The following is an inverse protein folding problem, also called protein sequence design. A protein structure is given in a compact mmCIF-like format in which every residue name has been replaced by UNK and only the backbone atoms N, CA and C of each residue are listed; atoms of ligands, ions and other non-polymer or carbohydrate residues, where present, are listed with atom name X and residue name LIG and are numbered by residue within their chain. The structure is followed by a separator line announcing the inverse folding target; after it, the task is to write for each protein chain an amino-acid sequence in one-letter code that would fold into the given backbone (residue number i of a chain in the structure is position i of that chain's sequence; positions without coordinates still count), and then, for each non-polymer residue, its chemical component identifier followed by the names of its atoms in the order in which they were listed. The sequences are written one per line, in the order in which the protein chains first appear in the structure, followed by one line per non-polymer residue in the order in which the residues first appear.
data_IF_044662737707
#
_entry.id   IF_044662737707
#
_cell.length_a   1.000
_cell.length_b   1.000
_cell.length_c   1.000
_cell.angle_alpha   90.00
_cell.angle_beta   90.00
_cell.angle_gamma   90.00
#
_symmetry.space_group_name_H-M   'P 1'
#
loop_
_entity.id
_entity.type
_entity.pdbx_description
1 polymer ?
#
# COMPACT_ATOMS: atom_id res chain seq x y z
N UNK A 1 -8.16 8.36 42.07
CA UNK A 1 -7.66 7.99 40.89
C UNK A 1 -8.67 8.50 39.99
N UNK A 2 -7.56 10.18 38.97
CA UNK A 2 -8.10 10.21 37.84
C UNK A 2 -7.39 9.76 36.35
N UNK A 3 -8.29 9.23 35.75
CA UNK A 3 -7.50 9.21 34.35
C UNK A 3 -6.41 8.21 33.82
N UNK A 4 -6.58 6.74 33.39
CA UNK A 4 -6.03 6.41 32.71
C UNK A 4 -6.19 7.06 31.01
N UNK A 5 -5.06 7.81 30.64
CA UNK A 5 -5.06 8.96 29.83
C UNK A 5 -5.49 7.86 28.67
N UNK A 6 -6.87 8.08 27.98
CA UNK A 6 -7.12 6.98 26.70
C UNK A 6 -6.65 7.23 25.77
N UNK A 7 -6.45 6.28 24.62
CA UNK A 7 -6.22 6.08 22.99
C UNK A 7 -7.08 6.83 22.23
N UNK A 8 -7.00 7.84 21.77
CA UNK A 8 -8.27 8.75 20.85
C UNK A 8 -7.36 8.87 19.27
N UNK A 9 -8.12 8.21 18.32
CA UNK A 9 -7.89 8.16 17.05
C UNK A 9 -9.24 9.06 16.01
N UNK A 10 -8.46 10.31 15.56
CA UNK A 10 -9.73 10.91 14.14
C UNK A 10 -8.97 11.02 12.91
N UNK A 11 -9.65 10.32 12.21
CA UNK A 11 -10.11 9.72 10.21
C UNK A 11 -10.82 11.20 9.83
N UNK A 12 -9.59 12.11 9.41
CA UNK A 12 -9.86 13.36 8.56
C UNK A 12 -10.21 12.87 7.27
N UNK A 13 -12.01 13.54 6.80
CA UNK A 13 -12.57 13.53 5.19
C UNK A 13 -12.82 12.20 4.92
N UNK A 14 -12.83 11.22 6.08
CA UNK A 14 -13.27 10.19 5.70
C UNK A 14 -14.02 9.67 6.24
N UNK A 15 -15.02 8.64 6.09
CA UNK A 15 -16.00 7.93 6.94
C UNK A 15 -15.24 6.39 7.08
N UNK A 16 -13.99 6.37 8.17
CA UNK A 16 -12.83 5.01 8.28
C UNK A 16 -12.80 5.03 9.67
N UNK A 17 -12.61 4.06 10.01
CA UNK A 17 -12.05 3.71 11.43
C UNK A 17 -10.72 4.01 12.12
N UNK A 18 -10.92 4.47 13.07
CA UNK A 18 -9.61 4.84 13.67
C UNK A 18 -8.73 4.19 14.26
N UNK A 19 -9.54 2.99 14.68
CA UNK A 19 -8.53 1.39 15.26
C UNK A 19 -7.28 1.13 15.13
N UNK A 20 -7.22 1.13 13.66
CA UNK A 20 -5.63 0.57 13.22
C UNK A 20 -4.63 1.77 13.91
N UNK A 21 -4.93 2.86 13.59
CA UNK A 21 -4.31 3.85 14.34
C UNK A 21 -3.97 3.84 15.56
N UNK A 22 -5.01 3.58 16.03
CA UNK A 22 -4.91 3.51 17.99
C UNK A 22 -3.92 2.22 18.14
N UNK A 23 -4.62 1.09 17.70
CA UNK A 23 -3.82 0.48 17.64
C UNK A 23 -2.27 0.22 17.81
N UNK A 24 -1.89 0.87 16.56
CA UNK A 24 -0.12 1.21 16.45
C UNK A 24 0.02 2.29 17.60
N UNK A 25 -0.66 3.15 17.90
CA UNK A 25 0.22 3.83 18.96
C UNK A 25 -0.32 3.17 20.36
N UNK A 26 -1.20 2.16 20.94
CA UNK A 26 -1.46 1.25 22.15
C UNK A 26 0.09 -0.16 22.29
N UNK A 27 0.46 0.01 20.54
CA UNK A 27 1.24 -1.11 20.78
C UNK A 27 2.67 -0.60 20.91
N UNK A 28 3.18 0.82 20.79
CA UNK A 28 4.31 1.43 20.82
C UNK A 28 4.52 2.01 21.91
N UNK A 29 3.21 2.18 22.88
CA UNK A 29 3.38 2.49 24.60
C UNK A 29 3.95 0.97 25.22
N UNK A 30 2.59 0.00 24.89
CA UNK A 30 3.04 -1.47 25.37
C UNK A 30 4.51 -1.59 25.60
N UNK A 31 5.11 -1.78 24.00
CA UNK A 31 6.39 -2.09 23.82
C UNK A 31 7.68 -1.46 24.56
N UNK A 32 7.08 0.17 25.23
CA UNK A 32 7.88 0.43 25.89
C UNK A 32 7.78 0.67 27.25
N UNK A 33 6.44 -0.26 27.79
CA UNK A 33 6.65 -0.44 29.36
C UNK A 33 5.15 1.04 30.16
N UNK A 34 4.78 1.57 29.03
CA UNK A 34 4.11 3.46 29.18
C UNK A 34 2.28 2.84 28.93
N UNK A 35 2.08 2.29 28.73
CA UNK A 35 0.79 1.29 28.77
C UNK A 35 0.04 1.91 30.39
N UNK A 36 -0.83 3.05 29.97
CA UNK A 36 -2.08 3.25 31.51
C UNK A 36 -1.35 4.95 31.57
N UNK A 37 -0.02 5.20 31.94
CA UNK A 37 1.00 6.41 32.20
C UNK A 37 0.72 6.99 31.25
N UNK A 38 0.61 7.04 29.89
CA UNK A 38 0.47 8.16 28.84
C UNK A 38 -1.05 7.80 28.00
N UNK A 39 -1.37 8.98 27.51
CA UNK A 39 -2.61 8.89 26.92
C UNK A 39 -1.96 9.16 25.46
N UNK A 40 -3.21 9.37 24.31
CA UNK A 40 -2.50 9.69 23.13
C UNK A 40 -3.93 10.56 22.35
N UNK A 41 -3.94 11.20 21.62
CA UNK A 41 -4.93 11.62 20.55
C UNK A 41 -3.89 11.82 19.58
N UNK A 42 -4.62 11.51 18.43
CA UNK A 42 -4.42 10.73 16.67
C UNK A 42 -4.85 11.41 15.79
N UNK A 43 -4.37 12.57 15.13
CA UNK A 43 -5.35 12.93 13.96
C UNK A 43 -4.46 12.49 12.66
N UNK A 44 -5.58 11.43 11.72
CA UNK A 44 -5.16 11.57 10.39
C UNK A 44 -5.17 12.15 9.51
N UNK A 45 -4.83 12.32 8.10
CA UNK A 45 -5.47 13.17 7.10
C UNK A 45 -4.46 11.94 5.90
N UNK A 46 -5.46 11.76 4.49
CA UNK A 46 -4.39 10.72 3.64
C UNK A 46 -4.84 11.58 2.33
N UNK A 47 -4.31 12.29 1.18
CA UNK A 47 -4.65 12.32 0.10
C UNK A 47 -5.04 10.92 -0.47
N UNK A 48 -4.73 9.64 -0.45
CA UNK A 48 -4.58 8.07 -0.35
C UNK A 48 -6.37 8.60 -0.88
N UNK A 49 -6.52 7.52 -1.79
CA UNK A 49 -7.79 6.86 -2.14
C UNK A 49 -8.01 5.63 -1.06
N UNK A 50 -9.01 5.27 -0.25
CA UNK A 50 -9.49 4.40 0.70
C UNK A 50 -9.64 3.04 0.13
N UNK A 51 -9.46 2.34 0.47
CA UNK A 51 -10.39 0.56 -0.70
C UNK A 51 -10.22 0.61 -1.61
N UNK A 52 -9.42 0.55 -2.83
CA UNK A 52 -8.71 0.75 -3.87
C UNK A 52 -7.60 -0.10 -3.82
N UNK A 53 -6.71 -0.42 -3.81
CA UNK A 53 -5.12 -1.65 -3.97
C UNK A 53 -4.35 -0.24 -3.38
N UNK A 54 -4.10 0.70 -3.41
CA UNK A 54 -3.35 1.59 -2.93
C UNK A 54 -2.87 2.04 -1.56
N UNK A 55 -2.70 0.62 -1.09
CA UNK A 55 -1.84 0.17 0.10
C UNK A 55 -2.26 1.14 1.65
N UNK A 56 -3.19 1.82 1.43
CA UNK A 56 -3.31 3.39 2.31
C UNK A 56 -3.40 2.77 3.67
N UNK A 57 -3.69 1.47 4.37
CA UNK A 57 -3.68 0.96 5.90
C UNK A 57 -1.89 0.91 6.19
N UNK A 58 -0.96 0.42 5.30
CA UNK A 58 0.25 0.36 5.42
C UNK A 58 0.95 1.44 5.70
N UNK A 59 0.36 2.51 4.93
CA UNK A 59 1.27 3.96 5.16
C UNK A 59 0.82 4.27 6.60
N UNK A 60 -1.32 4.33 7.05
CA UNK A 60 -1.37 4.86 7.92
C UNK A 60 -0.61 4.32 9.16
N UNK A 61 -0.33 2.74 9.01
CA UNK A 61 -0.13 2.34 10.26
C UNK A 61 1.60 2.93 10.86
N UNK A 62 2.44 2.62 9.46
CA UNK A 62 3.89 3.20 9.29
C UNK A 62 3.90 4.59 10.36
N UNK A 63 3.18 5.46 9.78
CA UNK A 63 2.98 6.91 9.92
C UNK A 63 2.45 7.27 11.52
N UNK A 64 1.35 5.76 11.95
CA UNK A 64 1.38 6.10 13.42
C UNK A 64 2.05 5.70 14.27
N UNK A 65 2.89 4.49 13.92
CA UNK A 65 4.05 4.11 14.72
C UNK A 65 5.51 5.08 14.79
N UNK A 66 5.63 5.87 13.46
CA UNK A 66 6.41 6.78 13.37
C UNK A 66 6.63 7.99 14.23
N UNK A 67 5.07 8.41 13.91
CA UNK A 67 4.85 9.95 14.53
C UNK A 67 4.62 9.29 15.75
N UNK A 68 4.43 8.26 17.10
CA UNK A 68 3.94 7.63 18.03
C UNK A 68 5.76 7.57 18.84
N UNK A 69 6.53 6.60 18.37
CA UNK A 69 7.98 6.85 18.26
C UNK A 69 8.74 8.10 18.66
N UNK A 70 8.46 8.95 17.72
CA UNK A 70 9.08 10.84 17.55
C UNK A 70 8.38 11.73 18.49
N UNK A 71 7.11 11.14 19.38
CA UNK A 71 6.42 11.88 20.19
C UNK A 71 6.88 11.68 21.57
N UNK A 72 7.58 10.20 22.02
CA UNK A 72 8.40 9.72 23.08
C UNK A 72 9.88 10.29 23.03
N UNK A 73 9.84 11.33 21.76
CA UNK A 73 11.55 11.94 21.59
C UNK A 73 12.53 10.59 21.16
N UNK A 74 12.25 9.79 20.45
CA UNK A 74 13.00 8.86 20.32
C UNK A 74 13.22 9.00 18.65
N UNK A 75 14.37 8.55 18.22
CA UNK A 75 14.77 8.04 17.12
C UNK A 75 14.32 6.72 16.33
N UNK A 76 13.47 6.59 15.09
CA UNK A 76 12.57 5.51 14.84
C UNK A 76 14.12 4.52 13.96
N UNK A 77 13.81 3.68 14.28
CA UNK A 77 14.58 2.81 12.99
C UNK A 77 13.47 1.82 12.21
N UNK A 78 13.66 1.99 11.02
CA UNK A 78 13.04 1.62 9.91
C UNK A 78 12.28 -0.29 10.33
N UNK A 79 13.43 -0.90 10.54
CA UNK A 79 13.10 -2.29 10.95
C UNK A 79 11.61 -1.92 12.13
N UNK A 80 11.99 -1.40 13.26
CA UNK A 80 11.45 -1.49 14.28
C UNK A 80 10.25 -0.78 14.22
N UNK A 81 9.84 0.47 13.19
CA UNK A 81 8.81 0.83 12.84
C UNK A 81 7.72 -0.40 11.49
N UNK A 82 8.46 -0.86 10.85
CA UNK A 82 8.04 -2.24 10.05
C UNK A 82 7.07 -3.00 11.28
N UNK A 83 8.38 -3.60 12.38
CA UNK A 83 7.57 -5.00 12.91
C UNK A 83 6.65 -4.22 13.31
N UNK A 84 5.96 -3.46 14.32
CA UNK A 84 5.11 -2.84 14.89
C UNK A 84 3.84 -2.53 14.00
N UNK A 85 4.17 -1.71 13.32
CA UNK A 85 3.06 -1.14 12.35
C UNK A 85 2.24 -2.70 11.51
N UNK A 86 3.09 -4.08 11.20
CA UNK A 86 2.54 -4.72 10.72
C UNK A 86 2.15 -5.84 12.04
N UNK A 87 2.57 -5.84 13.23
CA UNK A 87 1.59 -6.35 14.65
C UNK A 87 0.63 -5.91 14.38
N UNK A 88 0.22 -4.46 14.48
CA UNK A 88 -0.88 -3.95 14.86
C UNK A 88 -1.64 -3.97 14.07
N UNK A 89 -1.49 -4.27 12.53
CA UNK A 89 -2.04 -4.58 11.27
C UNK A 89 -2.98 -5.85 11.39
N UNK A 90 -1.87 -6.81 11.65
CA UNK A 90 -2.15 -8.33 11.98
C UNK A 90 -3.46 -8.77 12.99
N UNK A 91 -2.97 -7.70 13.95
CA UNK A 91 -4.13 -7.50 15.19
C UNK A 91 -5.52 -7.33 15.18
N UNK A 92 -5.34 -6.52 14.49
CA UNK A 92 -6.33 -5.71 13.67
C UNK A 92 -7.29 -6.14 13.20
N UNK A 93 -6.63 -7.51 12.17
CA UNK A 93 -7.08 -8.47 11.35
C UNK A 93 -7.84 -7.57 9.79
N UNK A 94 -6.41 -6.09 9.25
CA UNK A 94 -6.46 -5.61 8.35
C UNK A 94 -6.02 -6.04 7.30
N UNK A 95 -4.90 -7.20 7.92
CA UNK A 95 -4.21 -7.92 7.01
C UNK A 95 -3.91 -9.43 7.45
N UNK A 96 -4.11 -10.46 6.64
CA UNK A 96 -3.39 -11.91 6.98
C UNK A 96 -2.13 -12.40 6.95
N UNK A 97 -1.62 -11.58 6.27
CA UNK A 97 0.24 -11.88 6.16
C UNK A 97 0.91 -10.89 6.90
N UNK A 98 0.40 -9.53 6.93
CA UNK A 98 1.29 -8.24 7.27
C UNK A 98 1.57 -7.39 6.66
N UNK A 99 1.53 -7.72 5.12
CA UNK A 99 1.45 -7.12 3.66
C UNK A 99 2.53 -6.48 4.00
N UNK A 100 3.96 -6.99 3.79
CA UNK A 100 5.19 -6.81 4.37
C UNK A 100 5.86 -5.52 3.01
N UNK A 101 5.46 -6.32 1.67
CA UNK A 101 5.44 -5.37 0.17
C UNK A 101 5.09 -4.06 0.33
N UNK A 102 3.89 -3.96 0.71
CA UNK A 102 2.89 -2.63 1.13
C UNK A 102 4.01 -1.64 2.76
N UNK A 103 3.98 -2.04 3.42
CA UNK A 103 4.77 -1.62 4.73
C UNK A 103 5.94 -1.00 4.73
N UNK A 104 6.72 -2.06 3.47
CA UNK A 104 8.45 -1.85 3.37
C UNK A 104 8.10 -0.22 2.12
N UNK A 105 7.34 -0.85 0.86
CA UNK A 105 7.41 0.27 -0.12
C UNK A 105 6.89 1.72 0.93
N UNK A 106 5.93 2.03 1.54
CA UNK A 106 5.38 3.39 2.25
C UNK A 106 6.05 3.68 3.06
N UNK A 107 7.04 2.81 4.21
CA UNK A 107 8.32 3.35 4.79
C UNK A 107 9.43 3.59 4.30
N UNK A 108 9.93 3.03 3.34
CA UNK A 108 11.24 2.73 2.71
C UNK A 108 11.72 3.79 1.61
N UNK A 109 10.34 3.83 0.86
CA UNK A 109 10.25 4.42 -0.46
C UNK A 109 11.47 3.56 -1.84
N UNK A 110 11.16 4.23 -2.83
CA UNK A 110 11.64 3.45 -3.93
C UNK A 110 10.72 1.98 -4.18
N UNK A 111 11.20 0.81 -4.79
CA UNK A 111 10.72 -0.32 -5.10
C UNK A 111 11.13 -1.57 -4.17
N UNK A 112 10.53 -2.12 -3.67
CA UNK A 112 10.73 -3.45 -2.65
C UNK A 112 10.21 -5.05 -3.02
N UNK A 113 10.87 -5.82 -2.82
CA UNK A 113 10.80 -7.11 -3.70
C UNK A 113 10.49 -8.09 -1.98
N UNK A 114 9.56 -8.76 -1.20
CA UNK A 114 9.45 -9.26 -0.34
C UNK A 114 8.85 -10.56 -0.23
N UNK A 115 9.20 -11.82 0.72
CA UNK A 115 8.55 -12.82 0.83
C UNK A 115 7.57 -12.49 2.29
N UNK A 116 6.38 -12.53 2.00
CA UNK A 116 5.77 -12.19 2.64
C UNK A 116 4.98 -13.22 4.30
N UNK A 117 5.52 -14.07 3.58
CA UNK A 117 5.21 -15.69 4.62
C UNK A 117 6.24 -15.47 5.68
N UNK A 118 7.52 -15.35 4.75
CA UNK A 118 8.84 -15.13 5.78
C UNK A 118 8.74 -14.23 6.44
N UNK A 119 8.42 -12.49 6.13
CA UNK A 119 8.42 -11.45 6.58
C UNK A 119 9.91 -11.19 6.32
N UNK A 120 10.68 -11.06 5.17
CA UNK A 120 11.75 -10.80 4.75
C UNK A 120 11.52 -9.85 3.55
N UNK A 121 12.15 -9.14 3.67
CA UNK A 121 12.40 -8.16 2.85
C UNK A 121 13.78 -8.50 1.64
N UNK A 122 13.50 -9.46 0.18
CA UNK A 122 14.43 -9.96 -0.62
C UNK A 122 15.66 -9.05 -1.17
N UNK A 123 14.82 -7.90 -1.77
CA UNK A 123 15.29 -6.83 -2.52
C UNK A 123 14.50 -5.25 -2.19
N UNK A 124 15.73 -4.56 -2.37
CA UNK A 124 15.08 -3.03 -2.70
C UNK A 124 15.97 -2.86 -4.23
N UNK A 125 15.34 -1.70 -4.53
CA UNK A 125 15.59 -0.90 -6.01
C UNK A 125 15.30 0.35 -6.38
N UNK A 126 15.56 0.81 -6.91
CA UNK A 126 15.24 2.12 -7.31
C UNK A 126 14.36 2.13 -8.37
N UNK A 127 13.51 3.71 -8.78
CA UNK A 127 12.35 3.25 -9.48
C UNK A 127 12.81 4.88 -9.97
N UNK A 128 12.71 4.88 -11.39
CA UNK A 128 13.13 6.32 -11.96
C UNK A 128 12.16 7.07 -11.73
N UNK A 129 12.38 8.60 -10.58
CA UNK A 129 11.70 9.31 -10.37
C UNK A 129 10.98 10.52 -11.64
N UNK A 130 11.28 10.30 -12.19
CA UNK A 130 11.27 10.86 -13.77
C UNK A 130 10.02 10.34 -14.48
N UNK A 131 9.88 8.85 -14.45
CA UNK A 131 8.76 8.20 -14.84
C UNK A 131 7.57 8.73 -13.99
N UNK A 132 6.15 8.41 -14.77
CA UNK A 132 4.81 8.82 -13.97
C UNK A 132 3.96 7.80 -14.03
N UNK A 133 3.07 8.02 -12.81
CA UNK A 133 2.21 6.94 -12.74
C UNK A 133 0.86 7.23 -12.89
N UNK A 134 -0.34 6.88 -13.89
CA UNK A 134 -1.47 6.96 -13.78
C UNK A 134 -1.98 6.04 -13.35
N UNK A 135 -3.21 6.25 -12.30
CA UNK A 135 -4.10 5.54 -11.52
C UNK A 135 -5.40 5.53 -12.08
N UNK A 136 -5.89 4.56 -12.61
CA UNK A 136 -7.89 4.80 -12.66
C UNK A 136 -8.31 3.95 -11.81
N UNK A 137 -9.21 4.87 -11.05
CA UNK A 137 -9.95 4.50 -9.90
C UNK A 137 -11.98 4.63 -10.66
N UNK A 138 -11.95 3.12 -10.71
CA UNK A 138 -13.34 2.77 -10.72
C UNK A 138 -14.28 3.16 -10.01
N UNK A 139 -15.39 3.62 -9.84
CA UNK A 139 -16.40 3.98 -8.83
C UNK A 139 -16.67 2.73 -7.42
N UNK A 140 -16.33 1.94 -7.63
CA UNK A 140 -16.51 0.91 -6.73
C UNK A 140 -15.59 0.62 -6.12
N UNK A 141 -15.69 0.55 -4.72
CA UNK A 141 -14.55 0.40 -3.39
C UNK A 141 -14.80 -1.41 -3.54
N UNK A 142 -13.72 -2.02 -3.02
CA UNK A 142 -13.31 -3.29 -2.52
C UNK A 142 -12.31 -3.47 -1.68
N UNK A 143 -12.66 -3.95 -0.35
CA UNK A 143 -12.25 -4.03 0.94
C UNK A 143 -11.27 -5.59 0.71
N UNK A 144 -9.99 -5.62 1.30
CA UNK A 144 -9.11 -6.51 1.62
C UNK A 144 -10.06 -7.82 1.77
N UNK A 145 -11.02 -7.52 2.53
CA UNK A 145 -11.72 -8.57 3.33
C UNK A 145 -12.54 -9.14 2.56
N UNK A 146 -12.80 -8.71 1.38
CA UNK A 146 -14.06 -9.58 0.37
C UNK A 146 -12.92 -10.64 -0.93
N UNK A 147 -12.39 -10.51 -0.90
CA UNK A 147 -11.17 -11.29 -1.82
C UNK A 147 -10.88 -12.42 -0.88
N UNK A 148 -11.42 -13.84 -1.44
CA UNK A 148 -11.20 -14.87 -0.22
C UNK A 148 -9.65 -15.88 -1.06
N UNK A 149 -9.10 -16.70 -0.91
CA UNK A 149 -7.52 -17.09 -0.81
C UNK A 149 -7.87 -18.32 -2.47
N UNK A 150 -9.37 -18.44 -2.15
CA UNK A 150 -9.82 -19.49 -3.09
C UNK A 150 -10.03 -19.33 -4.28
N UNK A 151 -10.08 -18.05 -4.67
CA UNK A 151 -10.08 -17.33 -6.14
C UNK A 151 -9.11 -17.46 -6.76
N UNK A 152 -7.66 -17.34 -6.13
CA UNK A 152 -6.16 -17.08 -6.25
C UNK A 152 -5.66 -18.26 -6.50
N UNK A 153 -6.12 -19.16 -5.60
CA UNK A 153 -5.41 -21.17 -6.13
C UNK A 153 -5.55 -21.15 -7.23
N UNK A 154 -5.90 -20.96 -8.47
CA UNK A 154 -5.56 -21.88 -9.81
C UNK A 154 -4.15 -20.66 -10.38
N UNK A 155 -3.97 -19.18 -10.10
CA UNK A 155 -3.19 -18.73 -10.45
C UNK A 155 -1.87 -18.53 -9.59
N UNK A 156 -2.00 -19.50 -8.26
CA UNK A 156 -0.46 -19.30 -7.67
C UNK A 156 0.60 -19.73 -8.26
N UNK A 157 1.02 -20.41 -8.63
CA UNK A 157 2.37 -20.92 -9.53
C UNK A 157 2.50 -19.88 -10.74
N UNK A 158 1.67 -19.39 -11.37
CA UNK A 158 2.12 -18.11 -12.29
C UNK A 158 2.57 -16.69 -11.48
N UNK A 159 2.01 -17.11 -10.07
CA UNK A 159 2.48 -15.78 -9.41
C UNK A 159 3.63 -15.95 -9.34
N UNK A 160 3.88 -16.88 -8.53
CA UNK A 160 5.27 -17.71 -8.34
C UNK A 160 6.18 -17.36 -9.11
N UNK A 161 6.13 -17.80 -10.40
CA UNK A 161 6.97 -17.48 -11.45
C UNK A 161 7.32 -15.99 -11.89
N UNK A 162 6.18 -15.37 -11.63
CA UNK A 162 6.72 -13.65 -12.11
C UNK A 162 7.47 -13.33 -11.00
N UNK A 163 7.10 -14.09 -9.67
CA UNK A 163 8.06 -13.44 -8.11
C UNK A 163 9.27 -13.44 -8.60
N UNK A 164 9.48 -14.85 -8.84
CA UNK A 164 11.59 -14.89 -9.60
C UNK A 164 11.03 -14.18 -10.77
N UNK A 165 11.10 -13.89 -11.78
CA UNK A 165 11.01 -13.07 -12.88
C UNK A 165 11.53 -11.62 -12.10
N UNK A 166 10.81 -11.37 -11.06
CA UNK A 166 10.66 -9.58 -10.60
C UNK A 166 12.29 -9.63 -9.88
N UNK A 167 12.84 -11.07 -9.41
CA UNK A 167 13.56 -11.23 -8.03
C UNK A 167 15.08 -11.14 -9.24
N UNK A 168 14.94 -11.22 -10.36
CA UNK A 168 15.71 -11.28 -11.82
C UNK A 168 15.84 -10.18 -12.23
N UNK A 169 15.07 -9.09 -12.21
CA UNK A 169 14.95 -7.51 -12.63
C UNK A 169 13.81 -7.19 -13.49
N UNK A 170 12.88 -8.45 -14.27
CA UNK A 170 11.72 -7.78 -14.64
C UNK A 170 10.74 -7.59 -13.93
N UNK A 171 10.92 -6.02 -13.38
CA UNK A 171 9.64 -6.12 -12.59
C UNK A 171 8.56 -5.34 -13.34
N UNK A 172 9.09 -4.68 -14.79
CA UNK A 172 7.66 -4.39 -15.01
C UNK A 172 6.96 -5.56 -16.22
N UNK A 173 7.76 -6.39 -16.43
CA UNK A 173 6.99 -7.41 -16.88
C UNK A 173 6.12 -8.44 -16.22
N UNK A 174 7.01 -8.80 -14.88
CA UNK A 174 6.03 -8.92 -13.97
C UNK A 174 5.25 -8.49 -13.19
N UNK A 175 5.26 -7.19 -12.79
CA UNK A 175 4.22 -6.16 -12.55
C UNK A 175 2.96 -6.60 -13.94
N UNK A 176 2.82 -6.31 -14.87
CA UNK A 176 1.94 -6.01 -15.78
C UNK A 176 1.37 -7.74 -15.72
N UNK A 177 1.87 -8.68 -16.44
CA UNK A 177 1.04 -10.14 -16.28
C UNK A 177 0.28 -10.58 -14.97
N UNK A 178 1.01 -9.79 -13.56
CA UNK A 178 0.57 -9.85 -12.20
C UNK A 178 -1.02 -9.59 -12.25
N UNK A 179 -0.29 -8.33 -12.75
CA UNK A 179 -2.00 -7.11 -13.19
C UNK A 179 -3.01 -8.25 -13.40
N UNK A 180 -2.70 -8.59 -14.65
CA UNK A 180 -3.64 -8.84 -15.73
C UNK A 180 -4.18 -10.82 -15.25
N UNK A 181 -3.41 -11.43 -14.57
CA UNK A 181 -3.41 -12.50 -13.82
C UNK A 181 -4.70 -12.26 -12.84
N UNK A 182 -4.33 -11.07 -11.93
CA UNK A 182 -5.24 -10.45 -10.69
C UNK A 182 -6.28 -10.14 -11.07
N UNK A 183 -6.66 -9.73 -12.24
CA UNK A 183 -7.76 -8.90 -12.68
C UNK A 183 -8.58 -10.09 -13.34
N UNK A 184 -8.25 -10.78 -14.03
CA UNK A 184 -8.89 -12.00 -14.73
C UNK A 184 -9.49 -13.35 -13.82
N UNK A 185 -8.66 -12.99 -12.22
CA UNK A 185 -9.04 -13.76 -11.42
C UNK A 185 -10.28 -13.65 -10.40
N UNK A 186 -10.24 -11.77 -10.65
CA UNK A 186 -10.98 -11.50 -9.42
C UNK A 186 -11.98 -10.45 -10.07
N UNK A 187 -12.24 -10.87 -11.28
CA UNK A 187 -13.46 -10.18 -12.31
C UNK A 187 -13.47 -8.74 -12.72
N UNK A 188 -11.93 -8.19 -12.37
CA UNK A 188 -12.28 -6.55 -12.81
C UNK A 188 -11.49 -6.43 -14.33
N UNK A 189 -11.26 -5.68 -15.09
CA UNK A 189 -11.88 -5.38 -16.23
C UNK A 189 -9.89 -5.52 -16.97
N UNK A 190 -9.92 -6.42 -17.25
CA UNK A 190 -8.01 -6.08 -18.14
C UNK A 190 -7.79 -5.48 -18.93
N UNK A 191 -8.75 -4.92 -19.68
CA UNK A 191 -8.70 -3.59 -20.99
C UNK A 191 -7.99 -2.34 -20.46
N UNK A 192 -8.34 -1.83 -19.09
CA UNK A 192 -8.22 -0.65 -18.61
C UNK A 192 -6.32 -1.09 -18.80
N UNK A 193 -5.81 -1.86 -18.39
CA UNK A 193 -4.66 -2.06 -18.51
C UNK A 193 -4.14 -2.19 -19.89
N UNK A 194 -4.79 -3.06 -21.02
CA UNK A 194 -4.17 -3.25 -22.25
C UNK A 194 -4.17 -1.77 -23.35
N UNK A 195 -4.99 -1.03 -22.61
CA UNK A 195 -5.12 -0.02 -23.42
C UNK A 195 -4.23 1.04 -22.86
N UNK A 196 -3.25 1.05 -21.49
CA UNK A 196 -2.26 1.54 -21.51
C UNK A 196 -0.89 1.31 -21.69
N UNK A 197 -1.05 -0.05 -22.10
CA UNK A 197 -0.20 -0.59 -22.82
C UNK A 197 0.42 -0.18 -24.44
N UNK A 198 -1.08 -0.26 -24.64
CA UNK A 198 -1.02 0.08 -26.26
C UNK A 198 -0.72 1.71 -26.65
N UNK A 199 -0.59 2.56 -25.63
CA UNK A 199 -0.13 3.67 -25.60
C UNK A 199 1.21 4.11 -25.15
N UNK A 200 1.24 2.94 -25.06
CA UNK A 200 3.36 2.85 -25.25
C UNK A 200 3.19 2.99 -23.19
N UNK A 201 2.81 2.44 -22.17
CA UNK A 201 3.04 2.43 -21.06
C UNK A 201 4.12 1.32 -20.84
N UNK A 202 5.00 1.63 -19.97
CA UNK A 202 6.17 0.97 -19.69
C UNK A 202 5.46 -0.76 -19.15
N UNK A 203 4.68 -0.72 -18.00
CA UNK A 203 3.82 -1.29 -17.49
C UNK A 203 2.46 -0.59 -17.32
N UNK A 204 1.18 -2.07 -17.31
CA UNK A 204 0.15 -1.86 -16.62
C UNK A 204 -0.49 -3.12 -15.86
N UNK A 205 -0.88 -2.35 -15.04
CA UNK A 205 -1.83 -3.50 -14.14
C UNK A 205 -2.72 -3.14 -13.19
N UNK A 206 -3.71 -4.17 -12.85
CA UNK A 206 -4.37 -4.36 -11.43
C UNK A 206 -3.47 -4.18 -9.74
N UNK A 207 -3.54 -3.02 -9.19
CA UNK A 207 -3.11 -2.86 -7.98
C UNK A 207 -3.43 -3.61 -6.73
N UNK A 208 -2.81 -3.76 -5.93
CA UNK A 208 -3.41 -4.77 -4.44
C UNK A 208 -3.89 -5.72 -5.13
N UNK A 209 -5.42 -5.72 -4.76
CA UNK A 209 -6.62 -6.59 -5.09
C UNK A 209 -7.59 -5.97 -6.37
N UNK A 210 -7.30 -4.79 -6.14
CA UNK A 210 -8.14 -3.76 -7.17
C UNK A 210 -8.93 -2.94 -5.96
N UNK A 211 -9.94 -2.07 -6.71
CA UNK A 211 -10.15 -1.90 -8.47
C UNK A 211 -9.32 -1.05 -9.26
N UNK A 212 -8.60 -0.40 -8.13
CA UNK A 212 -7.65 -0.21 -9.39
C UNK A 212 -6.39 -0.34 -10.14
N UNK A 213 -6.38 0.54 -11.49
CA UNK A 213 -5.86 -0.22 -12.02
C UNK A 213 -4.49 0.73 -12.51
N UNK A 214 -3.03 0.68 -12.56
CA UNK A 214 -1.88 1.60 -12.66
C UNK A 214 -1.40 1.41 -13.83
N UNK A 215 -0.49 2.41 -14.44
CA UNK A 215 0.01 2.22 -15.33
C UNK A 215 1.64 3.10 -15.17
N UNK A 216 2.68 2.50 -15.66
CA UNK A 216 4.17 3.70 -15.26
C UNK A 216 4.82 3.59 -16.72
N UNK A 217 4.57 4.96 -16.93
CA UNK A 217 5.18 5.64 -18.00
C UNK A 217 6.04 6.76 -18.10
N UNK A 218 6.63 7.08 -19.00
CA UNK A 218 7.37 8.26 -19.50
C UNK A 218 6.25 9.74 -19.52
N UNK A 219 7.13 10.41 -19.26
CA UNK A 219 5.91 11.62 -19.54
C UNK A 219 5.38 12.31 -20.47
N UNK A 220 6.06 11.82 -21.77
CA UNK A 220 5.36 11.80 -22.71
C UNK A 220 4.09 11.31 -23.22
N UNK A 221 3.86 10.11 -22.65
CA UNK A 221 2.49 9.27 -22.79
C UNK A 221 1.82 9.57 -21.88
N UNK A 222 2.05 10.38 -20.65
CA UNK A 222 0.70 10.40 -19.47
C UNK A 222 -0.56 10.96 -19.73
N UNK A 223 0.14 12.15 -20.98
CA UNK A 223 -1.49 12.80 -20.97
C UNK A 223 -2.46 11.91 -21.92
N UNK A 224 -1.94 11.50 -23.19
CA UNK A 224 -3.02 10.44 -23.66
C UNK A 224 -3.28 8.64 -23.25
N UNK A 225 -2.60 8.68 -21.97
CA UNK A 225 -3.12 7.33 -21.22
C UNK A 225 -4.49 8.12 -20.30
N UNK A 226 -3.66 9.22 -19.74
CA UNK A 226 -5.62 9.97 -19.32
C UNK A 226 -6.59 10.12 -19.92
N UNK A 227 -6.49 10.75 -20.80
CA UNK A 227 -7.53 11.07 -21.78
C UNK A 227 -8.78 9.38 -22.30
N UNK A 228 -7.65 9.02 -22.38
CA UNK A 228 -8.46 7.42 -23.09
C UNK A 228 -8.88 6.90 -21.77
N UNK A 229 -8.18 6.64 -20.39
CA UNK A 229 -8.94 6.10 -19.02
C UNK A 229 -9.81 7.94 -18.79
N UNK A 230 -9.93 8.74 -19.10
CA UNK A 230 -10.88 9.84 -18.67
C UNK A 230 -12.37 9.25 -19.64
N UNK A 231 -12.60 9.35 -20.83
CA UNK A 231 -13.41 8.27 -20.65
C UNK A 231 -13.57 7.06 -20.34
N UNK A 232 -13.46 6.66 -19.52
CA UNK A 232 -13.83 5.25 -18.55
C UNK A 232 -14.37 5.89 -16.97
N UNK A 233 -15.81 4.89 -16.62
CA UNK A 233 -16.58 5.08 -15.51
C UNK A 233 -15.19 5.55 -14.36
N UNK A 234 -15.21 6.60 -13.50
CA UNK A 234 -14.62 6.31 -12.37
C UNK A 234 -13.60 8.12 -12.69
N UNK A 235 -12.35 8.34 -11.91
CA UNK A 235 -11.80 9.31 -11.99
C UNK A 235 -10.19 9.04 -11.97
N UNK A 236 -9.10 9.46 -12.60
CA UNK A 236 -8.03 9.14 -12.98
C UNK A 236 -7.07 10.32 -12.04
N UNK A 237 -6.27 10.01 -11.70
CA UNK A 237 -5.06 10.42 -10.72
C UNK A 237 -3.41 10.01 -11.58
N UNK A 238 -2.60 11.27 -11.39
CA UNK A 238 -1.23 11.11 -11.66
C UNK A 238 -0.50 11.33 -11.16
N UNK A 239 0.62 10.42 -10.41
CA UNK A 239 1.46 10.56 -9.34
C UNK A 239 2.69 10.10 -9.78
N UNK A 240 3.95 10.07 -9.11
CA UNK A 240 5.51 9.50 -9.19
C UNK A 240 6.02 8.98 -8.42
N UNK A 241 6.60 7.65 -8.87
CA UNK A 241 7.54 6.99 -7.66
C UNK A 241 8.14 8.16 -6.68
N UNK A 242 8.17 7.68 -5.48
CA UNK A 242 8.77 8.21 -4.15
C UNK A 242 10.32 7.40 -4.08
N UNK A 243 11.70 8.12 -4.08
CA UNK A 243 12.73 7.82 -3.92
C UNK A 243 12.93 7.11 -2.24
N UNK A 244 12.00 8.50 -1.68
CA UNK A 244 11.84 8.52 0.21
C UNK A 244 10.48 7.89 0.30
N UNK A 245 10.15 7.46 1.45
CA UNK A 245 9.02 6.89 2.10
C UNK A 245 8.62 7.77 3.08
N UNK A 246 8.13 6.96 4.19
CA UNK A 246 7.37 7.99 5.61
C UNK A 246 8.82 8.71 6.16
N UNK A 247 8.01 9.73 6.38
CA UNK A 247 9.21 10.94 6.71
C UNK A 247 8.69 11.64 7.68
N UNK A 248 9.30 12.56 8.96
CA UNK A 248 8.59 12.95 10.21
C UNK A 248 8.75 14.58 9.21
N UNK A 249 7.92 15.28 9.55
CA UNK A 249 7.79 16.60 9.19
C UNK A 249 7.86 17.42 10.74
#
# INVERSE_FOLDING_TARGET
MEGSAGIRGEVVGVEESPSLVERCVRKVLERRGLLGEYGARVRTTSELPVAVGLSSSSAASNAAVLATLRALGERPRPSEVLELAIQASLEEGVTLTGALDDAAASLLGGGVLTDNLRRRILRRFRVDPGLEVVIHLPPRRLYTSQVRREELRPIAGMVEELHRQAMRGNVWGAMTVNGLLHSCALGHDPSVALEALSLGALAAGLTGKGPATVAVCEPSRTQRIKEAWGRREGRVLVTRPSPAGAEVG
#
